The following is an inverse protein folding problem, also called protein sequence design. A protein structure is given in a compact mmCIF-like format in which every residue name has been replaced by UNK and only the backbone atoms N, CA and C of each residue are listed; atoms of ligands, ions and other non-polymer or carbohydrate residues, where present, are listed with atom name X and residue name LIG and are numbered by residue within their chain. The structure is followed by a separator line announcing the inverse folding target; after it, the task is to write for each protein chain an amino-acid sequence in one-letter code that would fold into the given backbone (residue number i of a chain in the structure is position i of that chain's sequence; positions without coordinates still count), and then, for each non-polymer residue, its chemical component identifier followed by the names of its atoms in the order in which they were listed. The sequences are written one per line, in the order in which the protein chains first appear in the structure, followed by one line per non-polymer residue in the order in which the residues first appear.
data_IF_570185348300
#
_entry.id   IF_570185348300
#
_cell.length_a   1.000
_cell.length_b   1.000
_cell.length_c   1.000
_cell.angle_alpha   90.00
_cell.angle_beta   90.00
_cell.angle_gamma   90.00
#
_symmetry.space_group_name_H-M   'P 1'
#
loop_
_entity.id
_entity.type
_entity.pdbx_description
1 polymer ?
#
# COMPACT_ATOMS: atom_id res chain seq x y z
N UNK A 1 27.72 11.09 -11.80
CA UNK A 1 26.07 10.10 -11.52
C UNK A 1 27.07 9.05 -10.51
N UNK A 2 28.16 8.40 -10.58
CA UNK A 2 28.73 7.42 -9.59
C UNK A 2 28.80 7.49 -8.34
N UNK A 3 29.15 8.91 -8.27
CA UNK A 3 29.27 9.01 -6.81
C UNK A 3 27.70 9.87 -6.15
N UNK A 4 26.83 10.46 -7.14
CA UNK A 4 25.83 10.18 -6.55
C UNK A 4 24.75 9.39 -6.15
N UNK A 5 25.18 7.73 -6.61
CA UNK A 5 24.80 6.57 -6.22
C UNK A 5 25.13 6.02 -5.36
N UNK A 6 26.57 6.36 -5.03
CA UNK A 6 27.24 5.86 -3.67
C UNK A 6 26.98 6.42 -2.13
N UNK A 7 26.59 7.66 -2.60
CA UNK A 7 26.15 8.53 -1.85
C UNK A 7 24.74 7.68 -1.11
N UNK A 8 23.55 7.62 -2.38
CA UNK A 8 22.63 7.16 -2.17
C UNK A 8 22.48 5.74 -1.37
N UNK A 9 23.57 4.52 -1.65
CA UNK A 9 23.63 3.39 -1.21
C UNK A 9 24.08 3.58 0.30
N UNK A 10 24.86 4.48 0.55
CA UNK A 10 25.44 4.31 2.09
C UNK A 10 24.56 5.24 2.52
N UNK A 11 23.50 5.80 2.25
CA UNK A 11 22.90 6.52 2.80
C UNK A 11 21.28 5.75 3.21
N UNK A 12 21.26 4.88 2.57
CA UNK A 12 19.86 4.06 2.34
C UNK A 12 20.00 2.65 2.58
N UNK A 13 22.21 2.10 3.12
CA UNK A 13 22.19 1.20 3.30
C UNK A 13 21.17 0.06 4.30
N UNK A 14 20.71 0.45 5.54
CA UNK A 14 20.00 -0.10 6.37
C UNK A 14 18.57 -0.57 5.34
N UNK A 15 18.23 0.12 4.38
CA UNK A 15 17.05 -0.48 4.07
C UNK A 15 17.13 -1.29 2.77
N UNK A 16 17.92 -0.68 2.23
CA UNK A 16 18.51 -2.06 0.78
C UNK A 16 19.08 -3.55 1.16
N UNK A 17 19.72 -3.62 2.16
CA UNK A 17 20.44 -5.05 2.75
C UNK A 17 19.77 -5.14 3.40
N UNK A 18 18.46 -4.96 4.01
CA UNK A 18 17.56 -5.21 5.01
C UNK A 18 17.32 -7.65 4.87
N UNK A 19 17.62 -7.86 3.54
CA UNK A 19 17.12 -8.92 3.12
C UNK A 19 18.28 -9.74 3.81
N UNK A 20 19.53 -9.37 4.23
CA UNK A 20 21.31 -10.10 5.03
C UNK A 20 20.65 -10.37 5.90
N UNK A 21 19.50 -9.65 6.99
CA UNK A 21 19.60 -10.06 8.42
C UNK A 21 18.25 -10.76 8.11
N UNK A 22 17.48 -10.76 7.82
CA UNK A 22 16.03 -11.49 7.77
C UNK A 22 15.81 -12.19 6.45
N UNK A 23 15.62 -13.44 6.78
CA UNK A 23 15.66 -14.78 5.68
C UNK A 23 13.94 -14.40 5.07
N UNK A 24 12.89 -13.83 5.26
CA UNK A 24 11.94 -13.33 4.93
C UNK A 24 11.65 -12.38 4.16
N UNK A 25 12.81 -11.08 4.23
CA UNK A 25 12.78 -10.85 3.07
C UNK A 25 13.50 -10.73 2.36
N UNK A 26 12.60 -10.47 0.81
CA UNK A 26 12.90 -10.88 -0.66
C UNK A 26 14.03 -9.59 -0.60
N UNK A 27 15.40 -10.08 -1.84
CA UNK A 27 16.47 -9.49 -1.77
C UNK A 27 16.17 -8.10 -2.83
N UNK A 28 14.61 -8.34 -3.74
CA UNK A 28 14.20 -7.37 -4.25
C UNK A 28 12.98 -6.43 -3.51
N UNK A 29 12.89 -4.98 -4.85
CA UNK A 29 11.85 -4.36 -3.95
C UNK A 29 10.52 -4.40 -4.71
N UNK A 30 10.55 -5.72 -5.17
CA UNK A 30 9.51 -6.01 -6.71
C UNK A 30 8.31 -5.50 -5.72
N UNK A 31 7.66 -6.33 -4.36
CA UNK A 31 6.26 -5.97 -3.93
C UNK A 31 5.98 -4.86 -3.52
N UNK A 32 6.93 -4.16 -2.88
CA UNK A 32 6.35 -2.58 -2.27
C UNK A 32 6.36 -1.86 -3.48
N UNK A 33 6.92 -1.71 -4.83
CA UNK A 33 6.52 -1.14 -5.84
C UNK A 33 5.43 -1.66 -6.81
N UNK A 34 5.21 -2.92 -6.63
CA UNK A 34 3.96 -3.64 -6.95
C UNK A 34 2.35 -2.56 -6.22
N UNK A 35 2.82 -2.40 -5.07
CA UNK A 35 1.74 -2.03 -4.56
C UNK A 35 1.77 -0.49 -4.23
N UNK A 36 2.88 0.33 -4.24
CA UNK A 36 2.79 1.79 -4.77
C UNK A 36 2.30 2.00 -6.62
N UNK A 37 2.71 1.21 -7.47
CA UNK A 37 2.01 1.81 -9.06
C UNK A 37 0.85 2.28 -8.78
N UNK A 38 -0.29 1.57 -8.65
CA UNK A 38 -1.79 1.92 -8.52
C UNK A 38 -1.78 3.55 -7.61
N UNK A 39 -1.13 4.07 -6.91
CA UNK A 39 -1.31 5.19 -6.02
C UNK A 39 -0.58 6.23 -7.15
N UNK A 40 0.43 5.55 -7.64
CA UNK A 40 1.29 6.65 -8.56
C UNK A 40 0.93 6.67 -10.36
N UNK A 41 0.11 5.74 -10.54
CA UNK A 41 -0.38 6.15 -12.07
C UNK A 41 -2.00 6.91 -11.40
N UNK A 42 -2.74 6.97 -10.99
CA UNK A 42 -3.87 7.47 -10.30
C UNK A 42 -2.90 9.09 -10.30
N UNK A 43 -2.43 9.15 -9.40
CA UNK A 43 -1.96 10.44 -9.40
C UNK A 43 -0.86 11.32 -10.84
N UNK A 44 -0.36 10.60 -11.74
CA UNK A 44 -0.29 10.68 -12.99
C UNK A 44 -1.09 10.85 -13.74
N UNK A 45 -2.25 10.44 -14.12
CA UNK A 45 -3.93 11.15 -14.64
C UNK A 45 -4.04 11.80 -13.70
N UNK A 46 -4.57 12.27 -12.40
CA UNK A 46 -5.27 13.07 -11.94
C UNK A 46 -4.22 14.23 -11.47
N UNK A 47 -3.22 14.52 -12.18
CA UNK A 47 -1.96 15.84 -11.52
C UNK A 47 -2.12 15.69 -9.96
N UNK A 48 -2.28 14.63 -9.46
CA UNK A 48 -2.25 14.46 -7.75
C UNK A 48 -3.56 15.51 -7.37
N UNK A 49 -2.82 15.84 -5.77
CA UNK A 49 -3.75 17.04 -4.85
C UNK A 49 -3.61 17.85 -4.63
N UNK A 50 -4.39 19.18 -4.98
CA UNK A 50 -3.99 20.39 -4.58
C UNK A 50 -4.49 20.96 -3.04
N UNK A 51 -4.92 20.33 -2.51
CA UNK A 51 -5.10 20.41 -0.75
C UNK A 51 -5.10 19.09 -0.02
N UNK A 52 -4.57 19.18 1.94
CA UNK A 52 -4.41 18.42 2.17
C UNK A 52 -5.43 17.13 2.43
N UNK A 53 -6.87 17.78 2.44
CA UNK A 53 -7.98 16.72 2.07
C UNK A 53 -8.21 16.05 1.37
N UNK A 54 -7.57 16.27 0.34
CA UNK A 54 -8.07 16.02 -1.22
C UNK A 54 -6.65 14.34 -1.05
N UNK A 55 -5.40 14.37 -0.26
CA UNK A 55 -4.14 14.05 -0.28
C UNK A 55 -4.67 13.03 0.65
N UNK A 56 -5.15 13.19 2.02
CA UNK A 56 -5.65 12.45 2.67
C UNK A 56 -6.67 11.60 2.46
N UNK A 57 -7.73 12.07 1.79
CA UNK A 57 -8.63 11.25 1.21
C UNK A 57 -8.38 10.54 -0.10
N UNK A 58 -7.54 10.45 -0.54
CA UNK A 58 -6.64 9.48 -1.81
C UNK A 58 -6.15 8.38 -0.54
N UNK A 59 -5.16 8.66 -0.09
CA UNK A 59 -4.48 7.46 0.90
C UNK A 59 -5.61 7.05 1.48
N UNK A 60 -6.55 7.15 2.40
CA UNK A 60 -7.68 6.17 2.82
C UNK A 60 -8.03 5.55 1.76
N UNK A 61 -8.38 6.05 0.57
CA UNK A 61 -9.43 5.09 -0.72
C UNK A 61 -8.02 3.95 -1.06
N UNK A 62 -7.11 4.49 -1.53
CA UNK A 62 -5.89 3.73 -1.89
C UNK A 62 -5.45 2.70 -1.23
N UNK A 63 -5.47 2.85 0.36
CA UNK A 63 -5.34 1.95 1.27
C UNK A 63 -6.49 0.53 1.06
N UNK A 64 -7.51 0.99 1.27
CA UNK A 64 -8.81 0.16 1.43
C UNK A 64 -8.90 0.11 0.03
N UNK A 65 -8.54 -0.24 -0.83
CA UNK A 65 -8.44 -0.91 -2.20
C UNK A 65 -7.46 -1.64 -2.73
N UNK A 66 -6.65 -1.40 -2.10
CA UNK A 66 -5.29 -2.54 -1.73
C UNK A 66 -5.37 -3.36 -1.25
N UNK A 67 -6.09 -3.18 0.07
CA UNK A 67 -6.42 -4.51 1.18
C UNK A 67 -7.28 -5.19 0.40
N UNK A 68 -8.33 -4.64 -0.08
CA UNK A 68 -9.48 -5.23 -0.47
C UNK A 68 -8.90 -6.38 -1.93
N UNK A 69 -7.89 -5.87 -2.49
CA UNK A 69 -7.25 -6.31 -3.71
C UNK A 69 -6.11 -7.65 -3.14
N UNK A 70 -5.55 -7.24 -1.96
CA UNK A 70 -4.90 -7.97 -1.04
C UNK A 70 -5.36 -9.37 -0.28
N UNK A 71 -6.92 -9.32 0.02
CA UNK A 71 -7.62 -10.33 0.56
C UNK A 71 -8.69 -10.87 -0.34
N UNK A 72 -8.85 -10.40 -1.79
CA UNK A 72 -9.18 -11.40 -3.29
C UNK A 72 -10.99 -10.91 -2.86
N UNK A 73 -11.13 -9.57 -1.92
CA UNK A 73 -12.11 -9.15 -1.96
C UNK A 73 -13.18 -7.35 -3.04
N UNK A 74 -13.95 -7.46 -2.92
CA UNK A 74 -14.35 -6.59 -3.87
C UNK A 74 -14.18 -5.23 -3.12
N UNK A 75 -13.59 -4.17 -3.63
CA UNK A 75 -12.99 -2.80 -3.14
C UNK A 75 -14.18 -1.53 -2.99
N UNK A 76 -15.57 -1.83 -3.83
CA UNK A 76 -16.43 -1.29 -3.49
C UNK A 76 -17.52 -1.92 -2.53
N UNK A 77 -17.25 -2.99 -2.50
CA UNK A 77 -18.38 -3.78 -1.13
C UNK A 77 -17.55 -3.41 0.04
N UNK A 78 -16.15 -3.22 0.37
CA UNK A 78 -15.73 -3.24 1.58
C UNK A 78 -15.94 -1.85 1.62
N UNK A 79 -15.64 -0.73 0.49
CA UNK A 79 -15.94 0.46 1.38
C UNK A 79 -17.65 0.78 1.39
N UNK A 80 -18.43 0.28 0.88
CA UNK A 80 -20.04 0.11 1.18
C UNK A 80 -20.07 -0.36 2.58
N UNK A 81 -19.99 -1.07 2.94
CA UNK A 81 -20.17 -1.75 3.72
C UNK A 81 -19.47 -1.49 5.18
N UNK A 82 -18.49 -0.44 5.16
CA UNK A 82 -17.50 0.50 5.71
C UNK A 82 -18.44 1.55 6.37
N UNK A 83 -18.90 2.30 5.21
CA UNK A 83 -19.72 3.46 4.76
C UNK A 83 -21.20 3.33 5.55
N UNK A 84 -21.82 1.92 5.61
CA UNK A 84 -23.03 1.65 6.13
C UNK A 84 -23.27 1.15 7.85
N UNK A 85 -21.59 1.40 8.16
CA UNK A 85 -21.68 0.73 9.49
C UNK A 85 -22.10 -0.91 9.90
N UNK A 86 -21.53 -1.71 8.49
CA UNK A 86 -21.84 -2.92 8.77
C UNK A 86 -20.54 -3.61 9.75
N UNK A 87 -21.46 -4.94 10.39
CA UNK A 87 -20.62 -5.43 11.23
C UNK A 87 -19.29 -5.33 10.80
N UNK A 88 -18.53 -5.13 12.25
CA UNK A 88 -17.08 -5.74 11.88
C UNK A 88 -16.58 -7.11 11.38
N UNK A 89 -17.58 -8.12 11.93
CA UNK A 89 -17.33 -9.55 11.96
C UNK A 89 -17.61 -9.74 10.29
N UNK A 90 -18.21 -9.51 9.67
CA UNK A 90 -18.65 -9.35 8.01
C UNK A 90 -17.66 -8.65 7.29
N UNK A 91 -16.53 -7.71 7.76
CA UNK A 91 -15.47 -7.00 7.34
C UNK A 91 -14.42 -7.17 7.38
N UNK A 92 -14.07 -8.11 8.38
CA UNK A 92 -12.81 -8.82 9.33
C UNK A 92 -11.66 -8.91 8.16
N UNK A 93 -13.08 -10.33 7.69
CA UNK A 93 -11.93 -11.10 6.81
C UNK A 93 -11.33 -10.46 5.37
N UNK A 94 -12.24 -8.93 5.15
CA UNK A 94 -12.13 -8.09 3.50
C UNK A 94 -10.64 -7.13 4.77
N UNK A 95 -11.01 -6.80 5.50
CA UNK A 95 -9.43 -5.81 6.23
C UNK A 95 -8.25 -6.26 6.50
N UNK A 96 -8.35 -7.86 7.10
CA UNK A 96 -7.09 -8.19 8.21
C UNK A 96 -6.80 -9.83 7.37
N UNK A 97 -7.41 -10.46 6.85
CA UNK A 97 -7.71 -11.71 5.89
C UNK A 97 -7.43 -12.71 6.81
N UNK A 98 -8.22 -12.66 7.92
CA UNK A 98 -8.61 -13.92 9.16
C UNK A 98 -9.71 -14.57 8.99
N UNK A 99 -9.93 -15.10 8.65
CA UNK A 99 -10.91 -15.87 8.90
C UNK A 99 -11.78 -15.50 10.92
N UNK A 100 -12.96 -15.23 10.93
CA UNK A 100 -13.53 -15.21 12.25
C UNK A 100 -14.43 -16.32 12.93
N UNK A 101 -13.29 -17.37 12.79
CA UNK A 101 -14.00 -18.98 13.13
C UNK A 101 -14.03 -18.85 14.54
#
# INVERSE_FOLDING_TARGET
DAENLRKRLVTHRDANFTFLRYNEVEPDNNRAERALRPSVVMRKITYGNNSETGARNHEILMSLVETAKLHDADPLDLMMSLAAGRDSAEIKPALFGWDTS
#
